data_IF_927185315775
#
_entry.id   IF_927185315775
#
_cell.length_a   1.000
_cell.length_b   1.000
_cell.length_c   1.000
_cell.angle_alpha   90.00
_cell.angle_beta   90.00
_cell.angle_gamma   90.00
#
_symmetry.space_group_name_H-M   'P 1'
#
loop_
_entity.id
_entity.type
_entity.pdbx_description
1 polymer ?
#
# COMPACT_ATOMS: atom_id res chain seq x y z
N UNK A 1 62.90 4.97 -11.55
CA UNK A 1 62.20 5.62 -11.38
C UNK A 1 60.89 5.43 -12.20
N UNK A 2 61.38 5.51 -13.64
CA UNK A 2 60.54 5.08 -14.57
C UNK A 2 59.88 4.40 -15.28
N UNK A 3 60.39 2.71 -14.88
CA UNK A 3 59.51 1.73 -15.15
C UNK A 3 58.05 1.59 -14.71
N UNK A 4 58.24 2.33 -13.22
CA UNK A 4 57.09 1.74 -11.92
C UNK A 4 56.22 3.10 -12.47
N UNK A 5 56.32 4.06 -13.55
CA UNK A 5 55.34 4.85 -13.87
C UNK A 5 54.70 4.44 -14.43
N UNK A 6 54.81 3.56 -15.80
CA UNK A 6 54.81 2.84 -17.05
C UNK A 6 53.50 2.42 -16.88
N UNK A 7 54.12 0.81 -15.69
CA UNK A 7 53.60 0.16 -15.44
C UNK A 7 52.05 0.16 -14.86
N UNK A 8 51.92 1.33 -13.65
CA UNK A 8 50.67 2.15 -13.27
C UNK A 8 49.58 2.63 -14.38
N UNK A 9 50.54 3.55 -15.02
CA UNK A 9 49.38 3.75 -16.50
C UNK A 9 48.86 3.20 -17.16
N UNK A 10 49.59 1.66 -17.42
CA UNK A 10 49.23 0.87 -17.92
C UNK A 10 48.17 0.19 -17.38
N UNK A 11 47.92 0.02 -15.81
CA UNK A 11 46.57 -0.32 -15.08
C UNK A 11 45.67 0.12 -14.63
N UNK A 12 46.08 1.66 -15.14
CA UNK A 12 44.79 2.53 -15.01
C UNK A 12 44.21 2.43 -15.98
N UNK A 13 44.64 2.26 -17.86
CA UNK A 13 43.86 2.52 -18.56
C UNK A 13 43.16 1.29 -19.05
N UNK A 14 43.83 -0.08 -18.29
CA UNK A 14 42.83 -0.96 -18.34
C UNK A 14 42.31 -1.43 -17.47
N UNK A 15 41.92 -0.44 -16.14
CA UNK A 15 40.97 -0.27 -15.57
C UNK A 15 39.68 0.54 -16.12
N UNK A 16 40.03 1.65 -16.59
CA UNK A 16 39.10 2.44 -17.30
C UNK A 16 38.63 1.94 -18.82
N UNK A 17 39.31 1.47 -18.87
CA UNK A 17 38.30 0.23 -20.55
C UNK A 17 37.79 -0.59 -19.64
N UNK A 18 37.73 -1.26 -18.69
CA UNK A 18 36.85 -2.60 -18.13
C UNK A 18 36.00 -1.78 -17.68
N UNK A 19 36.12 -0.47 -17.18
CA UNK A 19 34.72 0.23 -16.47
C UNK A 19 33.99 1.12 -17.35
N UNK A 20 34.68 0.93 -18.75
CA UNK A 20 33.63 1.53 -20.03
C UNK A 20 33.27 0.60 -20.54
N UNK A 21 33.86 -0.59 -20.36
CA UNK A 21 32.95 -1.78 -21.19
C UNK A 21 31.71 -2.25 -19.87
N UNK A 22 31.70 -2.16 -18.65
CA UNK A 22 31.03 -2.55 -17.96
C UNK A 22 29.67 -1.29 -17.87
N UNK A 23 29.90 -0.14 -18.05
CA UNK A 23 28.94 0.95 -18.24
C UNK A 23 28.06 0.91 -19.58
N UNK A 24 29.30 0.27 -20.51
CA UNK A 24 28.01 0.13 -21.81
C UNK A 24 27.45 -1.30 -21.81
N UNK A 25 27.74 -2.37 -21.10
CA UNK A 25 27.04 -3.32 -20.78
C UNK A 25 25.51 -3.52 -20.34
N UNK A 26 25.41 -2.55 -19.28
CA UNK A 26 25.09 -1.75 -18.21
C UNK A 26 23.86 -1.04 -18.98
N UNK A 27 23.77 -0.17 -20.46
CA UNK A 27 23.34 0.63 -21.19
C UNK A 27 22.49 -0.51 -22.14
N UNK A 28 23.07 -1.53 -22.60
CA UNK A 28 22.31 -2.21 -23.39
C UNK A 28 21.30 -3.15 -22.43
N UNK A 29 22.26 -3.70 -21.25
CA UNK A 29 21.12 -4.39 -20.55
C UNK A 29 19.93 -3.61 -20.44
N UNK A 30 19.94 -2.10 -19.92
CA UNK A 30 18.95 -1.32 -19.61
C UNK A 30 18.07 -1.21 -20.67
N UNK A 31 18.54 -0.78 -22.12
CA UNK A 31 17.83 -0.68 -23.33
C UNK A 31 16.94 -1.68 -23.25
N UNK A 32 17.25 -3.25 -23.59
CA UNK A 32 16.64 -4.61 -23.89
C UNK A 32 15.92 -4.57 -22.51
N UNK A 33 15.78 -4.55 -21.25
CA UNK A 33 14.80 -4.17 -20.21
C UNK A 33 13.78 -3.10 -20.96
N UNK A 34 14.31 -2.32 -21.27
CA UNK A 34 13.06 -1.03 -21.29
C UNK A 34 12.29 -1.52 -22.74
N UNK A 35 13.04 -2.32 -23.54
CA UNK A 35 12.09 -2.72 -24.71
C UNK A 35 11.29 -4.23 -24.02
N UNK A 36 12.04 -5.10 -23.14
CA UNK A 36 11.11 -5.86 -22.82
C UNK A 36 9.98 -5.83 -22.00
N UNK A 37 9.91 -4.69 -21.10
CA UNK A 37 8.77 -3.75 -20.54
C UNK A 37 8.03 -3.21 -21.22
N UNK A 38 8.60 -2.36 -22.48
CA UNK A 38 7.70 -1.84 -23.34
C UNK A 38 6.45 -3.02 -24.66
N UNK A 39 7.25 -3.76 -24.46
CA UNK A 39 6.08 -5.25 -25.28
C UNK A 39 5.19 -5.50 -24.07
N UNK A 40 5.78 -6.06 -23.14
CA UNK A 40 5.26 -6.60 -22.04
C UNK A 40 4.13 -6.08 -21.56
N UNK A 41 4.24 -4.81 -21.20
CA UNK A 41 2.82 -4.01 -21.06
C UNK A 41 2.31 -3.78 -22.32
N UNK A 42 2.41 -4.08 -23.24
CA UNK A 42 1.14 -3.68 -24.49
C UNK A 42 0.54 -5.06 -24.38
N UNK A 43 1.18 -6.21 -24.38
CA UNK A 43 0.47 -7.58 -23.93
C UNK A 43 -0.26 -7.46 -23.23
N UNK A 44 0.08 -7.60 -21.84
CA UNK A 44 -0.55 -7.16 -20.77
C UNK A 44 -2.08 -6.31 -20.70
N UNK A 45 -2.03 -5.08 -21.29
CA UNK A 45 -2.52 -4.03 -22.47
C UNK A 45 -4.20 -4.66 -22.44
N UNK A 46 -3.65 -5.34 -23.56
CA UNK A 46 -4.32 -6.46 -24.94
C UNK A 46 -5.32 -7.22 -24.20
N UNK A 47 -4.20 -7.99 -23.10
CA UNK A 47 -5.34 -9.16 -22.48
C UNK A 47 -6.04 -8.51 -20.98
N UNK A 48 -5.49 -7.23 -21.16
CA UNK A 48 -6.78 -6.63 -20.06
C UNK A 48 -8.17 -6.24 -20.62
N UNK A 49 -8.00 -5.74 -21.89
CA UNK A 49 -9.02 -5.35 -22.89
C UNK A 49 -9.87 -6.55 -23.25
N UNK A 50 -9.49 -7.63 -23.39
CA UNK A 50 -10.14 -8.86 -23.65
C UNK A 50 -10.71 -9.04 -22.55
N UNK A 51 -10.56 -8.80 -21.23
CA UNK A 51 -10.99 -9.61 -20.05
C UNK A 51 -12.22 -8.76 -19.44
N UNK A 52 -11.73 -7.64 -19.60
CA UNK A 52 -12.94 -6.17 -19.63
C UNK A 52 -14.23 -6.45 -20.50
N UNK A 53 -13.78 -7.11 -22.29
CA UNK A 53 -14.43 -7.14 -22.58
C UNK A 53 -15.52 -8.73 -21.98
N UNK A 54 -14.80 -9.74 -22.14
CA UNK A 54 -15.29 -10.64 -21.59
C UNK A 54 -16.23 -10.69 -20.14
N UNK A 55 -15.92 -9.75 -19.39
CA UNK A 55 -16.44 -9.69 -18.18
C UNK A 55 -17.98 -8.96 -18.13
N UNK A 56 -17.56 -7.84 -19.25
CA UNK A 56 -19.08 -7.24 -20.04
C UNK A 56 -19.80 -7.79 -20.78
N UNK A 57 -19.79 -9.04 -21.44
CA UNK A 57 -20.24 -10.01 -21.98
C UNK A 57 -20.82 -10.94 -21.29
N UNK A 58 -20.32 -11.38 -20.12
CA UNK A 58 -21.28 -12.46 -19.13
C UNK A 58 -21.82 -11.30 -18.28
N UNK A 59 -21.67 -9.89 -18.04
CA UNK A 59 -23.10 -9.56 -17.10
C UNK A 59 -23.82 -9.18 -18.24
N UNK A 60 -23.54 -9.07 -19.63
CA UNK A 60 -24.72 -8.71 -20.70
C UNK A 60 -25.62 -9.95 -20.51
N UNK A 61 -24.84 -11.45 -20.63
CA UNK A 61 -25.56 -12.73 -21.06
C UNK A 61 -26.84 -13.04 -19.94
N UNK A 62 -25.92 -12.90 -18.38
CA UNK A 62 -26.62 -12.97 -16.97
C UNK A 62 -28.08 -11.59 -17.27
N UNK A 63 -28.17 -10.24 -17.56
CA UNK A 63 -28.91 -9.57 -17.24
C UNK A 63 -29.99 -9.92 -18.70
N UNK A 64 -29.53 -10.66 -19.68
CA UNK A 64 -30.55 -11.24 -20.60
C UNK A 64 -31.19 -12.31 -20.16
N UNK A 65 -30.30 -13.56 -19.67
CA UNK A 65 -31.44 -14.20 -18.79
C UNK A 65 -32.03 -14.17 -17.65
N UNK A 66 -31.80 -13.28 -17.14
CA UNK A 66 -32.63 -12.52 -15.82
C UNK A 66 -33.95 -11.86 -16.69
N UNK A 67 -33.68 -11.57 -17.81
CA UNK A 67 -34.84 -10.87 -18.48
C UNK A 67 -36.12 -11.76 -18.72
N UNK A 68 -35.29 -12.72 -19.50
CA UNK A 68 -36.11 -13.91 -20.59
C UNK A 68 -36.57 -15.06 -19.09
N UNK A 69 -35.99 -15.05 -18.13
CA UNK A 69 -36.78 -15.77 -16.90
C UNK A 69 -37.69 -14.82 -16.35
N UNK A 70 -37.91 -13.70 -16.35
CA UNK A 70 -38.73 -12.41 -15.44
C UNK A 70 -40.05 -12.42 -16.85
N UNK A 71 -40.15 -12.85 -18.24
CA UNK A 71 -40.80 -12.73 -19.22
C UNK A 71 -41.60 -13.87 -19.07
N UNK A 72 -40.85 -15.22 -18.17
CA UNK A 72 -41.39 -16.38 -18.36
C UNK A 72 -41.13 -17.14 -20.15
N UNK A 73 -40.26 -16.42 -20.76
CA UNK A 73 -39.63 -17.13 -22.27
C UNK A 73 -38.90 -18.28 -22.10
N UNK A 74 -38.21 -19.22 -21.04
CA UNK A 74 -37.18 -20.13 -20.81
C UNK A 74 -37.71 -21.01 -19.58
N UNK A 75 -37.78 -22.04 -19.84
CA UNK A 75 -38.17 -22.81 -19.45
C UNK A 75 -37.03 -23.06 -17.95
N UNK A 76 -37.42 -23.20 -16.58
CA UNK A 76 -36.68 -22.98 -15.40
C UNK A 76 -35.55 -24.07 -14.68
N UNK A 77 -35.40 -24.87 -15.92
CA UNK A 77 -34.07 -26.02 -16.02
C UNK A 77 -33.25 -25.43 -16.60
N UNK A 78 -33.64 -25.03 -17.82
CA UNK A 78 -32.38 -24.38 -18.44
C UNK A 78 -32.21 -23.05 -18.28
N UNK A 79 -32.75 -22.54 -17.42
CA UNK A 79 -32.44 -21.09 -17.06
C UNK A 79 -31.31 -21.23 -15.83
N UNK A 80 -31.37 -22.25 -15.24
CA UNK A 80 -30.76 -22.75 -14.02
C UNK A 80 -29.04 -23.22 -14.61
N UNK A 81 -29.22 -24.09 -15.62
CA UNK A 81 -28.16 -25.00 -16.07
C UNK A 81 -27.22 -24.04 -16.72
N UNK A 82 -28.00 -22.54 -17.18
CA UNK A 82 -27.14 -21.42 -18.30
C UNK A 82 -26.58 -20.42 -17.01
N UNK A 83 -27.23 -20.44 -16.02
CA UNK A 83 -26.77 -19.94 -15.07
C UNK A 83 -25.61 -20.32 -14.47
N UNK A 84 -25.63 -21.70 -14.52
CA UNK A 84 -24.22 -22.40 -13.70
C UNK A 84 -23.44 -22.11 -14.46
N UNK A 85 -23.58 -22.31 -15.92
CA UNK A 85 -22.39 -21.99 -17.03
C UNK A 85 -21.86 -20.77 -17.12
N UNK A 86 -22.20 -19.92 -16.34
CA UNK A 86 -22.35 -18.39 -16.67
C UNK A 86 -21.49 -18.39 -15.60
N UNK A 87 -22.03 -18.75 -14.79
CA UNK A 87 -21.17 -19.16 -13.11
C UNK A 87 -19.85 -19.38 -13.23
N UNK A 88 -19.64 -20.74 -13.91
CA UNK A 88 -18.24 -21.31 -14.53
C UNK A 88 -17.12 -20.29 -15.06
N UNK A 89 -17.66 -19.87 -15.78
CA UNK A 89 -17.14 -18.91 -17.03
C UNK A 89 -16.83 -17.83 -15.79
N UNK A 90 -17.39 -17.13 -15.20
CA UNK A 90 -16.66 -16.14 -14.14
C UNK A 90 -16.26 -16.80 -13.35
N UNK A 91 -16.13 -17.83 -12.63
CA UNK A 91 -15.08 -18.63 -11.47
C UNK A 91 -13.63 -18.54 -12.42
N UNK A 92 -13.87 -19.02 -13.58
CA UNK A 92 -12.01 -19.45 -14.54
C UNK A 92 -11.87 -18.10 -14.79
N UNK A 93 -12.58 -17.23 -14.98
CA UNK A 93 -11.93 -15.40 -14.94
C UNK A 93 -11.94 -14.94 -13.79
N UNK A 94 -12.43 -14.98 -12.16
CA UNK A 94 -12.28 -14.60 -11.68
C UNK A 94 -11.25 -15.13 -10.59
N UNK A 95 -10.94 -17.03 -10.54
CA UNK A 95 -9.90 -17.16 -9.90
C UNK A 95 -9.13 -17.50 -10.75
N UNK A 96 -8.97 -17.62 -11.84
CA UNK A 96 -7.74 -18.27 -12.68
C UNK A 96 -6.37 -16.87 -12.80
N UNK A 97 -5.56 -17.01 -13.63
CA UNK A 97 -4.62 -16.27 -13.68
C UNK A 97 -4.83 -14.72 -14.54
N UNK A 98 -6.24 -15.28 -15.37
CA UNK A 98 -6.83 -13.41 -15.94
C UNK A 98 -7.39 -12.46 -15.50
N UNK A 99 -7.26 -13.27 -13.80
CA UNK A 99 -7.98 -12.28 -12.61
C UNK A 99 -6.73 -10.99 -12.44
N UNK A 100 -5.54 -11.58 -12.53
CA UNK A 100 -4.43 -10.22 -12.37
C UNK A 100 -4.83 -9.63 -13.29
N UNK A 101 -5.17 -9.47 -14.92
CA UNK A 101 -5.28 -7.78 -15.62
C UNK A 101 -6.65 -7.94 -15.51
N UNK A 102 -7.52 -8.12 -14.71
CA UNK A 102 -9.25 -7.26 -14.06
C UNK A 102 -8.72 -6.06 -13.39
N UNK A 103 -9.30 -4.79 -13.15
CA UNK A 103 -8.98 -3.83 -12.26
C UNK A 103 -9.54 -4.96 -10.82
N UNK A 104 -8.33 -4.43 -10.05
CA UNK A 104 -8.79 -5.17 -8.57
C UNK A 104 -9.75 -4.41 -7.96
N UNK A 105 -10.43 -5.90 -7.69
CA UNK A 105 -11.96 -5.48 -6.84
C UNK A 105 -11.83 -4.68 -5.71
N UNK A 106 -12.56 -3.87 -5.73
CA UNK A 106 -13.12 -2.82 -4.62
C UNK A 106 -12.35 -3.25 -3.49
N UNK A 107 -11.13 -2.56 -3.21
CA UNK A 107 -10.82 -3.61 -1.53
C UNK A 107 -11.51 -3.01 -0.76
N UNK A 108 -12.17 -3.66 0.26
CA UNK A 108 -13.20 -3.25 1.32
C UNK A 108 -12.76 -2.46 2.03
N UNK A 109 -13.78 -1.60 2.40
CA UNK A 109 -13.96 -0.29 2.84
C UNK A 109 -12.89 0.43 3.91
N UNK A 110 -12.54 -0.77 4.72
CA UNK A 110 -11.54 -0.96 5.83
C UNK A 110 -10.12 -0.52 5.49
N UNK A 111 -9.63 -1.34 4.64
CA UNK A 111 -8.88 -1.33 3.91
C UNK A 111 -8.12 0.30 2.79
N UNK A 112 -9.17 0.12 2.51
CA UNK A 112 -9.12 1.59 1.84
C UNK A 112 -9.06 3.01 2.84
N UNK A 113 -9.68 2.79 3.90
CA UNK A 113 -9.37 4.07 5.24
C UNK A 113 -7.97 3.76 5.72
N UNK A 114 -7.16 3.00 5.42
CA UNK A 114 -5.72 2.85 6.01
C UNK A 114 -4.89 3.02 4.70
N UNK A 115 -5.12 2.35 3.53
CA UNK A 115 -3.90 2.39 2.38
C UNK A 115 -4.75 3.63 1.40
N UNK A 116 -5.92 4.07 1.44
CA UNK A 116 -6.26 5.22 0.38
C UNK A 116 -6.81 4.14 -0.99
N UNK A 117 -6.69 5.44 -2.02
CA UNK A 117 -7.31 4.38 -3.41
C UNK A 117 -6.40 3.39 -4.13
N UNK A 118 -5.08 3.11 -3.48
CA UNK A 118 -3.95 2.48 -3.92
C UNK A 118 -4.54 0.93 -4.01
N UNK A 119 -3.81 0.25 -5.30
CA UNK A 119 -4.03 -0.71 -5.63
C UNK A 119 -3.11 -1.58 -5.48
N UNK A 120 -3.15 -2.59 -4.25
CA UNK A 120 -1.80 -3.23 -3.74
C UNK A 120 -0.91 -4.78 -4.64
N UNK A 121 -1.82 -4.33 -6.16
CA UNK A 121 -1.03 -4.72 -7.03
C UNK A 121 0.12 -4.13 -7.72
N UNK A 122 0.78 -3.56 -7.63
CA UNK A 122 1.86 -2.37 -8.54
C UNK A 122 2.67 -3.94 -9.08
N UNK A 123 2.48 -4.48 -10.07
CA UNK A 123 3.28 -5.16 -10.92
C UNK A 123 3.94 -4.10 -12.31
N UNK A 124 3.11 -2.86 -12.19
CA UNK A 124 3.82 -2.11 -13.00
C UNK A 124 4.49 -0.91 -12.52
N UNK A 125 5.40 -0.64 -13.31
CA UNK A 125 6.44 0.78 -12.67
C UNK A 125 5.60 2.02 -13.04
N UNK A 126 4.61 2.20 -13.60
CA UNK A 126 3.65 3.49 -13.38
C UNK A 126 2.82 3.36 -11.83
N UNK A 127 2.37 2.07 -11.57
CA UNK A 127 1.27 1.76 -10.40
C UNK A 127 2.73 1.86 -9.41
N UNK A 128 4.23 1.69 -9.17
CA UNK A 128 4.69 1.89 -8.42
C UNK A 128 4.96 3.61 -8.20
N UNK A 129 5.58 4.11 -9.15
CA UNK A 129 5.76 5.09 -8.81
C UNK A 129 4.28 6.14 -8.30
N UNK A 130 2.99 5.88 -8.65
CA UNK A 130 1.72 6.20 -8.23
C UNK A 130 1.49 6.15 -6.51
N UNK A 131 1.97 5.20 -5.86
CA UNK A 131 1.87 4.04 -4.88
C UNK A 131 2.79 4.68 -4.12
N UNK A 132 4.23 5.19 -4.72
CA UNK A 132 5.36 5.91 -3.74
C UNK A 132 4.97 7.31 -3.73
N UNK A 133 4.44 7.66 -4.72
CA UNK A 133 3.57 9.68 -4.72
C UNK A 133 2.80 9.41 -3.65
N UNK A 134 1.92 8.53 -3.51
CA UNK A 134 0.62 8.85 -2.64
C UNK A 134 1.09 8.29 -0.98
N UNK A 135 2.37 7.35 -1.19
CA UNK A 135 2.74 7.31 -0.02
C UNK A 135 3.44 8.52 0.67
N UNK A 136 3.99 8.81 -0.06
CA UNK A 136 5.36 10.44 0.10
C UNK A 136 4.25 11.50 0.64
N UNK A 137 3.11 11.91 -0.21
CA UNK A 137 2.34 12.92 0.24
C UNK A 137 1.07 12.43 1.38
N UNK A 138 1.17 10.78 1.71
CA UNK A 138 0.46 10.44 2.90
C UNK A 138 1.62 10.93 3.97
N UNK A 139 2.62 10.52 3.91
CA UNK A 139 3.97 10.72 5.30
C UNK A 139 4.35 12.47 5.25
N UNK A 140 4.03 13.29 4.22
CA UNK A 140 4.48 14.43 5.07
C UNK A 140 3.09 14.78 5.55
N UNK A 141 2.02 14.39 5.12
CA UNK A 141 0.43 15.45 6.05
C UNK A 141 0.88 14.57 6.92
N UNK A 142 1.03 13.43 6.96
CA UNK A 142 1.42 12.80 8.99
C UNK A 142 2.30 13.46 9.22
N UNK A 143 3.85 13.98 8.83
CA UNK A 143 4.33 14.33 9.69
C UNK A 143 3.94 15.70 10.37
N UNK A 144 3.14 16.92 9.17
CA UNK A 144 2.36 17.38 9.83
C UNK A 144 1.36 17.36 10.67
N UNK A 145 0.54 16.47 10.77
CA UNK A 145 -0.31 16.44 12.13
C UNK A 145 0.37 16.01 13.07
N UNK A 146 1.18 15.12 12.88
CA UNK A 146 2.38 14.96 14.45
C UNK A 146 3.07 16.20 14.81
N UNK A 147 3.10 17.18 14.43
CA UNK A 147 3.89 18.36 14.58
C UNK A 147 2.80 19.27 15.34
N UNK A 148 1.47 19.18 14.30
CA UNK A 148 0.34 20.15 14.33
C UNK A 148 -0.54 19.77 15.88
N UNK A 149 -0.92 18.39 15.79
CA UNK A 149 -1.78 17.89 17.04
C UNK A 149 -1.16 18.10 18.04
N UNK A 150 -0.02 17.62 18.77
CA UNK A 150 0.92 17.35 19.93
C UNK A 150 0.56 18.86 20.66
N UNK A 151 1.49 19.76 19.21
CA UNK A 151 1.66 21.46 19.97
C UNK A 151 0.10 22.14 19.97
N UNK A 152 -1.13 21.47 19.30
CA UNK A 152 -2.78 21.88 19.96
C UNK A 152 -3.15 21.58 21.11
N UNK A 153 -2.73 20.36 21.32
CA UNK A 153 -2.89 19.87 22.83
C UNK A 153 -2.75 20.44 23.82
N UNK A 154 -1.16 20.92 23.45
CA UNK A 154 -0.05 21.74 24.27
C UNK A 154 -1.01 22.89 24.86
N UNK A 155 -1.31 23.39 23.57
CA UNK A 155 -2.05 25.41 23.60
C UNK A 155 -3.25 24.74 24.32
N UNK A 156 -3.99 24.36 24.00
CA UNK A 156 -5.16 23.77 24.94
C UNK A 156 -4.93 23.63 26.49
N UNK A 157 -4.21 22.41 26.44
CA UNK A 157 -3.49 22.26 28.14
C UNK A 157 -3.33 23.73 28.57
N UNK A 158 -2.68 24.71 28.22
CA UNK A 158 -1.85 26.15 28.87
C UNK A 158 -2.94 26.96 28.93
N UNK A 159 -4.09 27.06 28.00
CA UNK A 159 -4.80 28.51 27.64
C UNK A 159 -6.46 27.38 28.27
N UNK A 160 -6.85 26.19 28.18
CA UNK A 160 -8.20 26.47 28.38
C UNK A 160 -8.19 24.86 29.72
N UNK A 161 -7.11 23.94 30.11
CA UNK A 161 -7.47 23.30 30.75
C UNK A 161 -6.49 23.97 32.13
N UNK A 162 -6.26 24.79 32.88
CA UNK A 162 -5.64 25.08 33.45
C UNK A 162 -4.25 24.02 33.68
N UNK A 163 -3.51 23.33 33.12
CA UNK A 163 -2.44 22.60 33.10
C UNK A 163 -3.06 21.00 33.07
N UNK A 164 -4.17 20.62 33.23
CA UNK A 164 -5.25 19.23 33.47
C UNK A 164 -5.80 19.11 31.91
N UNK A 165 -4.93 17.89 31.44
CA UNK A 165 -5.39 17.44 30.08
C UNK A 165 -6.68 16.35 30.53
N UNK A 166 -8.11 16.97 29.63
CA UNK A 166 -9.07 15.27 30.28
C UNK A 166 -8.76 14.21 29.48
N UNK A 167 -9.32 13.48 29.57
CA UNK A 167 -9.04 11.96 30.01
C UNK A 167 -9.38 11.80 27.94
N UNK A 168 -10.39 12.03 27.23
CA UNK A 168 -11.16 12.20 26.36
C UNK A 168 -10.19 12.60 24.93
N UNK A 169 -9.36 14.00 24.99
CA UNK A 169 -8.51 14.31 24.39
C UNK A 169 -7.36 13.41 24.07
N UNK A 170 -6.66 12.76 25.67
CA UNK A 170 -5.58 12.28 25.11
C UNK A 170 -6.28 10.70 24.92
N UNK A 171 -7.19 10.03 24.71
CA UNK A 171 -7.53 9.18 24.52
C UNK A 171 -7.93 9.26 22.83
N UNK A 172 -8.40 9.93 22.58
CA UNK A 172 -8.71 10.51 20.87
C UNK A 172 -7.64 10.34 20.21
N UNK A 173 -5.94 11.55 20.64
CA UNK A 173 -4.95 11.23 20.55
C UNK A 173 -4.21 10.13 20.68
N UNK A 174 -4.61 9.09 21.53
CA UNK A 174 -4.04 7.50 21.14
C UNK A 174 -4.85 6.46 20.26
N UNK A 175 -6.22 6.81 19.85
CA UNK A 175 -6.76 6.43 19.04
C UNK A 175 -6.53 6.91 17.70
N UNK A 176 -5.94 8.07 17.39
CA UNK A 176 -5.30 8.55 15.97
C UNK A 176 -3.92 8.07 15.83
N UNK A 177 -3.23 7.74 17.00
CA UNK A 177 -1.96 7.09 16.87
C UNK A 177 -2.02 5.93 16.55
N UNK A 178 -2.90 4.99 17.20
CA UNK A 178 -2.84 3.85 16.48
C UNK A 178 -3.43 3.57 14.96
N UNK A 179 -4.62 4.28 14.48
CA UNK A 179 -5.10 3.98 13.21
C UNK A 179 -3.89 4.57 12.44
N UNK A 180 -2.92 5.75 12.63
CA UNK A 180 -1.91 6.32 11.37
C UNK A 180 -0.99 5.39 12.01
N UNK A 181 -0.30 4.15 12.70
CA UNK A 181 0.49 3.83 13.15
C UNK A 181 0.68 2.07 11.52
N UNK A 182 -0.89 1.90 12.21
CA UNK A 182 -1.23 0.78 11.05
C UNK A 182 -1.32 0.95 9.75
N UNK A 183 -1.67 2.51 9.35
CA UNK A 183 -1.42 3.00 8.16
C UNK A 183 -0.57 2.96 7.50
N UNK A 184 0.65 3.44 8.43
CA UNK A 184 2.05 3.55 7.95
C UNK A 184 2.69 2.27 7.95
N UNK A 185 2.28 1.14 8.81
CA UNK A 185 2.70 0.28 8.59
C UNK A 185 2.58 -0.68 7.33
N UNK A 186 1.33 -0.60 7.02
CA UNK A 186 0.62 -1.89 5.80
C UNK A 186 1.22 -0.69 4.53
N UNK A 187 1.20 0.50 4.73
CA UNK A 187 1.78 1.17 3.33
C UNK A 187 3.07 0.71 3.04
N UNK A 188 3.93 0.93 4.02
CA UNK A 188 5.22 -0.02 4.18
C UNK A 188 5.78 -1.34 4.11
N UNK A 189 4.42 -2.31 4.86
CA UNK A 189 4.65 -3.28 3.92
C UNK A 189 4.68 -3.85 2.46
N UNK A 190 3.54 -3.36 2.28
CA UNK A 190 3.36 -3.10 0.88
C UNK A 190 4.40 -2.43 -0.24
N UNK A 191 5.27 -1.07 0.24
CA UNK A 191 6.00 -0.62 -0.48
C UNK A 191 7.15 -2.03 -0.55
N UNK A 192 7.61 -2.16 0.94
CA UNK A 192 8.94 -3.84 1.23
C UNK A 192 7.96 -4.72 0.12
N UNK A 193 7.22 -5.24 -0.07
CA UNK A 193 6.63 -6.27 -0.95
C UNK A 193 7.17 -6.32 -2.48
N UNK A 194 6.95 -5.22 -2.50
CA UNK A 194 7.32 -4.59 -4.09
C UNK A 194 8.25 -4.02 -4.28
N UNK A 195 9.36 -4.54 -3.81
CA UNK A 195 10.94 -4.52 -4.00
C UNK A 195 11.65 -3.23 -3.50
N UNK A 196 11.01 -2.05 -2.61
CA UNK A 196 11.51 -0.79 -1.84
C UNK A 196 12.46 -1.46 -1.08
N UNK A 197 13.51 -1.09 -0.71
CA UNK A 197 14.69 -1.21 0.35
C UNK A 197 13.93 -0.16 1.55
N UNK A 198 13.39 -1.17 2.34
CA UNK A 198 12.81 -0.28 3.48
C UNK A 198 13.53 -1.35 4.71
N UNK A 199 14.10 -0.83 5.76
CA UNK A 199 14.43 -1.26 6.76
C UNK A 199 13.90 -2.03 7.61
N UNK A 200 13.89 -3.16 8.01
CA UNK A 200 13.21 -4.33 9.07
C UNK A 200 12.58 -3.34 10.23
N UNK A 201 13.70 -2.94 11.01
CA UNK A 201 13.87 -2.54 12.20
C UNK A 201 12.58 -1.02 12.15
N UNK A 202 12.49 -0.59 10.93
CA UNK A 202 11.57 0.87 11.03
C UNK A 202 10.20 -0.02 11.22
N UNK A 203 10.07 -0.97 10.57
CA UNK A 203 8.81 -1.54 10.63
C UNK A 203 8.57 -2.04 11.98
N UNK A 204 9.55 -2.68 12.58
CA UNK A 204 9.24 -2.92 14.12
C UNK A 204 9.00 -1.74 14.79
N UNK A 205 9.37 -1.14 14.35
CA UNK A 205 9.11 0.36 15.54
C UNK A 205 7.26 0.58 15.29
N UNK A 206 6.83 0.75 14.22
CA UNK A 206 5.47 0.85 13.88
C UNK A 206 4.82 0.01 14.75
N UNK A 207 4.84 -1.13 15.06
CA UNK A 207 4.47 -2.36 15.45
C UNK A 207 4.11 -1.89 16.67
N UNK A 208 5.88 -1.46 17.36
CA UNK A 208 5.58 -1.61 18.79
C UNK A 208 4.72 -0.14 19.21
N UNK A 209 5.07 0.84 18.21
CA UNK A 209 4.20 1.92 18.58
C UNK A 209 2.74 2.17 18.45
N UNK A 210 2.21 0.66 17.61
CA UNK A 210 0.89 0.30 17.67
C UNK A 210 0.35 -0.55 19.17
N UNK A 211 1.16 -0.93 19.35
CA UNK A 211 0.57 -1.80 20.38
C UNK A 211 0.66 -1.21 22.00
N UNK A 212 1.68 -0.10 21.92
CA UNK A 212 2.01 1.09 23.03
C UNK A 212 0.64 1.83 22.59
N UNK A 213 0.11 2.19 21.83
CA UNK A 213 -1.46 3.33 21.22
C UNK A 213 -2.33 1.91 21.60
N UNK A 214 -2.46 0.75 21.50
CA UNK A 214 -3.57 -0.06 22.06
C UNK A 214 -3.72 -0.31 23.37
N UNK A 215 -2.58 -0.53 24.11
CA UNK A 215 -2.58 -0.91 25.83
C UNK A 215 -2.78 0.53 26.55
N UNK A 216 -2.64 1.75 25.46
CA UNK A 216 -2.63 3.04 26.58
C UNK A 216 -4.72 3.41 26.24
N UNK A 217 -4.86 2.85 25.07
CA UNK A 217 -5.84 2.71 25.10
C UNK A 217 -6.95 1.55 25.44
N UNK A 218 -7.34 0.66 25.78
CA UNK A 218 -7.77 -0.22 26.76
C UNK A 218 -7.02 -0.13 28.24
N UNK A 219 -6.42 0.49 28.70
CA UNK A 219 -5.87 0.86 30.10
C UNK A 219 -6.56 2.02 30.04
N UNK A 220 -7.56 2.01 30.58
CA UNK A 220 -8.55 2.74 31.32
C UNK A 220 -9.38 1.84 32.59
N UNK A 221 -8.58 1.87 33.45
CA UNK A 221 -8.75 0.94 35.18
C UNK A 221 -9.93 2.36 35.62
N UNK A 222 -10.97 2.33 36.00
CA UNK A 222 -11.26 3.18 37.44
C UNK A 222 -11.36 4.01 37.92
N UNK A 223 -11.77 5.11 37.89
CA UNK A 223 -12.14 6.82 38.47
C UNK A 223 -11.15 6.56 39.61
N UNK A 224 -9.65 7.23 39.32
CA UNK A 224 -9.13 8.04 40.42
C UNK A 224 -8.59 9.58 40.05
N UNK A 225 -9.14 10.66 41.31
CA UNK A 225 -9.64 11.55 41.15
C UNK A 225 -8.23 12.63 41.06
N UNK A 226 -7.19 12.08 40.84
CA UNK A 226 -6.21 12.82 40.49
C UNK A 226 -5.18 13.16 38.85
N UNK A 227 -5.86 14.46 38.26
CA UNK A 227 -5.24 14.27 36.44
C UNK A 227 -4.06 14.62 36.69
N UNK A 228 -2.76 14.33 37.64
CA UNK A 228 -1.94 14.77 37.72
C UNK A 228 -0.91 13.16 37.60
N UNK A 229 -1.81 12.47 38.41
CA UNK A 229 -0.63 10.68 38.61
C UNK A 229 -0.77 9.98 36.88
N UNK A 230 -2.23 10.68 36.23
CA UNK A 230 -2.28 9.64 34.82
C UNK A 230 -1.09 10.08 34.14
N UNK A 231 -0.94 11.15 34.00
CA UNK A 231 -0.17 11.69 32.82
C UNK A 231 1.46 11.59 33.08
N UNK A 232 1.76 11.24 35.03
CA UNK A 232 3.32 10.93 34.43
C UNK A 232 2.92 9.27 34.41
N UNK A 233 1.86 8.66 35.07
CA UNK A 233 2.02 7.16 34.00
C UNK A 233 1.97 6.78 32.67
N UNK A 234 1.16 7.53 31.85
CA UNK A 234 1.25 7.16 30.52
C UNK A 234 2.61 7.88 29.74
N UNK A 235 3.38 8.51 30.44
CA UNK A 235 4.31 9.36 29.85
C UNK A 235 5.35 8.18 30.05
N UNK A 236 5.88 7.87 31.40
CA UNK A 236 6.46 6.34 31.21
C UNK A 236 5.96 5.22 30.70
N UNK A 237 5.13 5.13 30.08
CA UNK A 237 4.66 3.81 29.09
C UNK A 237 5.34 4.17 27.54
N UNK A 238 4.92 5.27 27.59
CA UNK A 238 5.20 6.24 26.09
C UNK A 238 6.06 6.29 25.69
N UNK A 239 7.26 6.63 26.76
CA UNK A 239 8.98 6.90 26.51
C UNK A 239 9.35 5.85 26.44
#
# INVERSE_FOLDING_TARGET
MDSTNSTVGESVDKVEDEVARVVEQAKDLQDSASSLISRSSNDEQSLRQRALSLESSIRRCRSLLDSALSHKLLDPKLADKLEEDLHRARCIMLDGDAAAFLPAKAQGRFLRMFLGPINVRASRKDIQLKVKEEYNGYRDRTALLFLLFPSVLLILRSWVWNGCLPAFPVQLYQAWLLFLYTGLALRENILRANGSDIRPWWIYHHYCAMIMALVSLTWEIKGQPNCVQKQVTIFYIVC
#
